data_IF_811624925130
#
_entry.id   IF_811624925130
#
_cell.length_a   1.000
_cell.length_b   1.000
_cell.length_c   1.000
_cell.angle_alpha   90.00
_cell.angle_beta   90.00
_cell.angle_gamma   90.00
#
_symmetry.space_group_name_H-M   'P 1'
#
loop_
_entity.id
_entity.type
_entity.pdbx_description
1 polymer ?
#
# COMPACT_ATOMS: atom_id res chain seq x y z
N UNK A 1 -59.55 52.92 -1.55
CA UNK A 1 -58.55 53.37 -2.02
C UNK A 1 -56.98 53.16 -1.27
N UNK A 2 -55.80 52.85 -1.84
CA UNK A 2 -54.77 52.86 -1.41
C UNK A 2 -54.31 52.65 -0.03
N UNK A 3 -53.94 50.89 0.06
CA UNK A 3 -53.13 50.56 1.33
C UNK A 3 -51.73 51.26 1.20
N UNK A 4 -51.31 51.53 1.96
CA UNK A 4 -49.71 52.36 2.20
C UNK A 4 -49.24 50.89 3.00
N UNK A 5 -48.06 50.42 2.36
CA UNK A 5 -47.04 49.56 2.52
C UNK A 5 -46.24 50.64 3.51
N UNK A 6 -46.26 50.24 4.79
CA UNK A 6 -44.97 49.86 5.80
C UNK A 6 -44.03 48.88 5.65
N UNK A 7 -43.27 48.99 4.88
CA UNK A 7 -42.03 47.99 5.09
C UNK A 7 -41.21 48.33 6.63
N UNK A 8 -41.72 47.63 7.62
CA UNK A 8 -40.67 47.83 8.66
C UNK A 8 -39.57 46.13 9.16
N UNK A 9 -38.47 46.84 8.44
CA UNK A 9 -37.14 45.92 8.59
C UNK A 9 -36.79 46.09 9.90
N UNK A 10 -36.96 44.83 10.76
CA UNK A 10 -36.31 44.88 12.11
C UNK A 10 -35.37 43.50 11.25
N UNK A 11 -34.04 44.50 11.86
CA UNK A 11 -32.96 43.60 11.74
C UNK A 11 -32.76 42.68 12.54
N UNK A 12 -32.32 40.82 11.68
CA UNK A 12 -31.71 40.03 12.78
C UNK A 12 -30.46 40.67 13.10
N UNK A 13 -30.19 41.12 14.26
CA UNK A 13 -29.08 41.22 14.72
C UNK A 13 -28.38 39.74 15.18
N UNK A 14 -27.75 39.31 14.20
CA UNK A 14 -26.76 38.41 13.91
C UNK A 14 -25.70 38.81 15.03
N UNK A 15 -25.48 38.23 16.31
CA UNK A 15 -24.48 38.20 17.32
C UNK A 15 -23.46 37.23 16.59
N UNK A 16 -23.09 37.89 15.40
CA UNK A 16 -21.52 36.96 15.36
C UNK A 16 -20.70 37.43 16.50
N UNK A 17 -20.86 36.30 17.39
CA UNK A 17 -19.85 36.01 18.32
C UNK A 17 -17.97 35.49 17.81
N UNK A 18 -17.68 36.47 17.35
CA UNK A 18 -16.26 36.46 16.52
C UNK A 18 -15.55 36.31 18.24
N UNK A 19 -15.52 35.54 18.77
CA UNK A 19 -14.82 35.14 20.38
C UNK A 19 -13.35 35.11 19.38
N UNK A 20 -12.63 36.01 19.09
CA UNK A 20 -11.30 35.80 19.29
C UNK A 20 -10.65 35.91 20.41
N UNK A 21 -10.33 34.49 20.80
CA UNK A 21 -9.60 34.26 21.65
C UNK A 21 -8.51 34.34 21.75
N UNK A 22 -7.85 35.87 22.36
CA UNK A 22 -6.67 36.17 21.97
C UNK A 22 -5.70 35.05 23.06
N UNK A 23 -5.17 34.24 22.76
CA UNK A 23 -4.77 33.70 23.81
C UNK A 23 -3.92 33.95 24.49
N UNK A 24 -4.28 34.41 25.99
CA UNK A 24 -3.74 34.26 27.41
C UNK A 24 -3.80 32.68 27.97
N UNK A 25 -2.55 32.38 28.44
CA UNK A 25 -2.52 30.71 29.25
C UNK A 25 -2.94 31.47 30.33
N UNK A 26 -4.00 30.76 30.98
CA UNK A 26 -4.31 30.80 32.50
C UNK A 26 -3.52 30.44 33.38
N UNK A 27 -2.73 30.02 33.63
CA UNK A 27 -1.65 29.61 34.49
C UNK A 27 -0.56 29.86 34.07
N UNK A 28 -0.24 30.51 33.22
CA UNK A 28 1.56 31.21 32.78
C UNK A 28 2.12 29.65 31.97
N UNK A 29 3.15 29.86 31.36
CA UNK A 29 3.91 29.20 30.13
C UNK A 29 4.77 28.15 31.10
N UNK A 30 5.21 28.43 31.75
CA UNK A 30 6.19 27.19 32.83
C UNK A 30 4.59 26.20 33.30
N UNK A 31 3.76 26.58 34.31
CA UNK A 31 2.75 25.76 34.76
C UNK A 31 1.82 24.97 34.02
N UNK A 32 1.68 26.28 32.75
CA UNK A 32 0.99 25.17 31.46
C UNK A 32 1.92 23.86 30.87
N UNK A 33 3.10 23.85 30.66
CA UNK A 33 3.96 23.06 30.39
C UNK A 33 4.04 21.86 31.65
N UNK A 34 3.91 22.34 32.98
CA UNK A 34 3.46 21.19 33.85
C UNK A 34 2.15 20.32 33.59
N UNK A 35 1.14 21.22 33.49
CA UNK A 35 0.35 20.79 33.64
C UNK A 35 -0.14 19.94 32.30
N UNK A 36 0.36 20.29 31.13
CA UNK A 36 0.48 19.22 30.16
C UNK A 36 1.51 17.72 29.74
N UNK A 37 2.38 18.09 30.51
CA UNK A 37 3.13 16.92 31.19
C UNK A 37 2.20 16.24 31.54
N UNK A 38 1.60 16.55 32.72
CA UNK A 38 1.34 15.81 33.75
C UNK A 38 -0.15 14.42 33.14
N UNK A 39 -0.49 15.46 32.34
CA UNK A 39 -1.42 15.57 31.07
C UNK A 39 -0.89 13.74 30.21
N UNK A 40 -0.24 14.09 29.79
CA UNK A 40 0.26 13.41 29.20
C UNK A 40 1.01 11.78 29.82
N UNK A 41 1.90 12.11 30.98
CA UNK A 41 1.85 11.03 31.80
C UNK A 41 0.64 9.99 32.25
N UNK A 42 -0.40 10.52 32.53
CA UNK A 42 -1.47 9.80 32.71
C UNK A 42 -2.42 9.24 31.75
N UNK A 43 -1.75 9.67 30.65
CA UNK A 43 -2.46 8.85 28.95
C UNK A 43 -3.40 9.69 29.05
N UNK A 44 -3.94 11.50 28.87
CA UNK A 44 -4.68 12.11 28.82
C UNK A 44 -4.20 12.78 27.65
N UNK A 45 -3.75 12.55 26.69
CA UNK A 45 -2.96 12.67 24.68
C UNK A 45 -3.64 13.93 24.57
N UNK A 46 -5.11 13.47 24.04
CA UNK A 46 -6.02 14.60 23.27
C UNK A 46 -5.47 16.01 24.12
N UNK A 47 -6.09 16.02 25.27
CA UNK A 47 -5.89 17.04 26.36
C UNK A 47 -4.21 17.32 26.62
N UNK A 48 -2.96 16.86 26.24
CA UNK A 48 -1.55 17.23 26.65
C UNK A 48 -1.35 18.17 25.68
N UNK A 49 -1.77 17.37 24.23
CA UNK A 49 -1.57 18.23 23.02
C UNK A 49 -2.35 19.67 22.78
N UNK A 50 -3.86 19.56 23.33
CA UNK A 50 -4.72 20.40 23.39
C UNK A 50 -3.86 21.69 24.30
N UNK A 51 -2.80 21.63 25.25
CA UNK A 51 -2.29 22.13 25.95
C UNK A 51 -1.19 22.92 25.63
N UNK A 52 0.02 21.59 25.19
CA UNK A 52 0.70 22.21 24.11
C UNK A 52 0.35 23.40 23.16
N UNK A 53 -0.49 22.88 22.43
CA UNK A 53 -0.77 23.73 21.44
C UNK A 53 -1.75 25.30 21.89
N UNK A 54 -2.21 25.54 23.20
CA UNK A 54 -1.85 26.69 23.75
C UNK A 54 -0.95 27.29 24.12
N UNK A 55 0.26 26.61 24.18
CA UNK A 55 1.54 27.16 24.58
C UNK A 55 2.28 27.82 23.17
N UNK A 56 1.92 26.97 22.34
CA UNK A 56 2.36 27.57 20.96
C UNK A 56 1.97 28.90 20.31
N UNK A 57 0.24 29.01 20.59
CA UNK A 57 -0.63 30.29 20.27
C UNK A 57 -0.53 30.90 21.35
N UNK A 58 -0.24 31.40 22.05
CA UNK A 58 0.50 32.31 23.12
C UNK A 58 1.76 32.63 22.62
N UNK A 59 2.41 32.61 22.06
CA UNK A 59 3.43 33.37 21.21
C UNK A 59 4.38 33.29 22.59
N UNK A 60 6.13 33.98 22.24
CA UNK A 60 7.10 34.02 23.15
C UNK A 60 7.99 33.06 23.40
N UNK A 61 7.72 31.69 22.20
CA UNK A 61 8.79 30.58 22.21
C UNK A 61 9.62 31.05 21.04
N UNK A 62 11.01 30.65 21.21
CA UNK A 62 11.87 30.96 19.93
C UNK A 62 11.83 30.05 19.13
N UNK A 63 12.22 30.31 18.11
CA UNK A 63 12.11 28.67 16.88
C UNK A 63 12.17 27.83 17.53
N UNK A 64 13.48 27.45 18.03
CA UNK A 64 13.82 26.27 18.51
C UNK A 64 12.59 25.51 19.57
N UNK A 65 12.64 26.43 20.52
CA UNK A 65 11.60 25.92 21.68
C UNK A 65 10.08 25.53 20.70
N UNK A 66 9.33 26.18 20.07
CA UNK A 66 7.76 26.05 19.20
C UNK A 66 8.38 24.89 18.35
N UNK A 67 10.18 24.63 17.88
CA UNK A 67 9.93 23.56 17.07
C UNK A 67 10.28 21.88 17.66
N UNK A 68 10.82 22.38 18.69
CA UNK A 68 10.58 21.21 20.08
C UNK A 68 9.39 20.56 20.59
N UNK A 69 8.91 21.85 20.92
CA UNK A 69 7.11 21.16 21.14
C UNK A 69 6.85 20.58 20.26
N UNK A 70 6.37 21.08 18.97
CA UNK A 70 5.95 20.57 17.92
C UNK A 70 6.39 19.56 17.62
N UNK A 71 7.30 19.19 17.48
CA UNK A 71 8.45 17.46 17.36
C UNK A 71 7.72 16.48 18.82
N UNK A 72 7.56 17.21 20.07
CA UNK A 72 6.80 16.35 21.15
C UNK A 72 5.69 16.25 20.72
N UNK A 73 4.48 17.18 20.05
CA UNK A 73 3.25 16.52 20.13
C UNK A 73 3.13 15.91 18.66
N UNK A 74 3.33 16.32 17.47
CA UNK A 74 3.83 15.23 16.84
C UNK A 74 4.32 13.60 17.03
N UNK A 75 5.10 13.15 17.99
CA UNK A 75 5.37 12.21 19.03
C UNK A 75 4.24 11.66 19.31
N UNK A 76 3.28 12.10 19.99
CA UNK A 76 2.26 11.91 21.04
C UNK A 76 1.49 11.57 19.86
N UNK A 77 1.22 12.03 18.76
CA UNK A 77 0.54 11.64 17.88
C UNK A 77 0.43 10.83 17.17
N UNK A 78 1.89 10.32 16.72
CA UNK A 78 2.13 9.48 15.97
C UNK A 78 2.16 7.82 16.92
N UNK A 79 3.07 8.06 18.38
CA UNK A 79 2.90 6.71 18.77
C UNK A 79 1.89 6.62 19.55
N UNK A 80 1.13 7.46 20.22
CA UNK A 80 0.45 7.35 20.95
C UNK A 80 -0.80 7.14 20.99
N UNK A 81 -1.56 7.91 19.26
CA UNK A 81 -2.87 7.95 19.42
C UNK A 81 -3.12 7.25 17.56
N UNK A 82 -1.70 6.94 17.49
CA UNK A 82 -1.30 6.73 15.69
C UNK A 82 -2.57 7.89 14.29
N UNK A 83 -2.44 8.98 14.65
CA UNK A 83 -2.97 9.79 14.21
C UNK A 83 -1.69 10.58 13.11
N UNK A 84 -1.18 9.83 12.08
CA UNK A 84 -0.39 9.60 11.29
C UNK A 84 -0.31 11.62 10.19
N UNK A 85 -1.96 11.68 10.53
CA UNK A 85 -1.87 12.97 9.52
C UNK A 85 -1.51 14.33 10.65
N UNK A 86 -2.15 14.44 12.13
CA UNK A 86 -1.87 15.32 12.70
C UNK A 86 -0.20 15.43 12.91
N UNK A 87 0.09 14.02 13.16
CA UNK A 87 1.77 14.02 13.05
C UNK A 87 2.65 14.47 11.79
N UNK A 88 2.38 14.30 11.25
CA UNK A 88 2.79 14.45 9.68
C UNK A 88 2.73 16.09 9.51
N UNK A 89 1.65 16.89 10.18
CA UNK A 89 1.44 18.31 9.78
C UNK A 89 2.84 18.84 11.27
N UNK A 90 3.04 18.17 12.43
CA UNK A 90 3.64 18.48 13.35
C UNK A 90 5.18 18.57 12.96
N UNK A 91 5.63 17.38 12.54
CA UNK A 91 6.47 17.13 11.70
C UNK A 91 7.11 18.25 10.60
N UNK A 92 6.35 18.81 9.86
CA UNK A 92 6.31 19.39 8.82
C UNK A 92 7.09 21.22 8.99
N UNK A 93 5.82 21.37 10.30
CA UNK A 93 6.02 22.32 11.22
C UNK A 93 7.39 22.59 11.72
N UNK A 94 8.08 21.61 12.01
CA UNK A 94 9.62 21.33 12.34
C UNK A 94 10.68 21.94 11.43
N UNK A 95 10.15 20.82 10.37
CA UNK A 95 11.09 21.29 9.31
C UNK A 95 11.33 22.41 8.74
N UNK A 96 10.04 23.35 8.95
CA UNK A 96 9.90 24.79 8.09
C UNK A 96 10.63 25.70 9.38
N UNK A 97 10.31 25.19 10.38
CA UNK A 97 11.41 26.18 11.39
C UNK A 97 12.28 25.98 12.07
N UNK A 98 13.00 25.17 11.72
CA UNK A 98 14.22 24.02 11.81
C UNK A 98 14.59 23.11 11.06
N UNK A 99 14.85 24.22 9.29
CA UNK A 99 15.33 22.98 8.78
C UNK A 99 16.56 22.27 8.61
N UNK A 100 17.44 23.01 9.84
CA UNK A 100 19.13 22.24 9.53
C UNK A 100 18.86 22.30 11.43
N UNK A 101 19.05 21.44 11.60
CA UNK A 101 18.94 21.24 12.96
C UNK A 101 19.51 19.79 13.05
N UNK A 102 20.02 19.15 14.29
CA UNK A 102 20.25 17.86 14.83
C UNK A 102 18.56 17.36 14.51
N UNK A 103 17.72 17.31 14.62
CA UNK A 103 16.53 16.40 14.78
C UNK A 103 16.23 16.95 13.18
N UNK A 104 16.91 16.84 12.40
CA UNK A 104 16.42 16.86 10.74
C UNK A 104 16.53 15.70 10.48
N UNK A 105 17.00 14.59 10.74
CA UNK A 105 17.24 13.46 10.60
C UNK A 105 15.63 12.52 11.07
N UNK A 106 15.46 12.75 12.25
CA UNK A 106 15.04 11.81 12.96
C UNK A 106 13.17 12.77 12.87
N UNK A 107 13.45 13.49 12.38
CA UNK A 107 11.58 14.53 11.52
C UNK A 107 11.57 14.36 10.56
N UNK A 108 12.58 13.72 9.18
CA UNK A 108 11.96 13.23 7.87
C UNK A 108 12.59 11.61 7.93
N UNK A 109 12.52 10.73 8.78
CA UNK A 109 12.34 9.73 8.83
C UNK A 109 10.87 9.52 9.15
N UNK A 110 10.22 9.92 10.25
CA UNK A 110 8.95 10.07 10.91
C UNK A 110 8.20 10.85 9.72
N UNK A 111 8.35 11.37 8.79
CA UNK A 111 7.74 12.68 8.09
C UNK A 111 7.28 11.55 6.87
N UNK A 112 8.22 10.64 6.79
CA UNK A 112 8.45 9.56 5.28
C UNK A 112 7.27 8.37 6.21
N UNK A 113 7.52 7.94 7.69
CA UNK A 113 6.82 6.72 7.97
C UNK A 113 5.47 7.20 8.07
N UNK A 114 5.16 8.76 8.40
CA UNK A 114 3.59 9.33 8.46
C UNK A 114 3.04 9.12 7.20
N UNK A 115 3.46 9.97 6.06
CA UNK A 115 3.13 9.43 4.58
C UNK A 115 2.94 7.99 4.33
N UNK A 116 4.01 7.03 4.14
CA UNK A 116 3.81 5.99 4.47
C UNK A 116 2.21 4.87 4.86
N UNK A 117 2.22 5.36 6.02
CA UNK A 117 1.21 4.78 7.04
C UNK A 117 0.03 4.99 6.17
N UNK A 118 -0.20 6.51 5.84
CA UNK A 118 -1.32 7.10 5.12
C UNK A 118 -1.89 7.02 3.95
N UNK A 119 -0.94 5.96 3.07
CA UNK A 119 -0.77 5.20 1.72
C UNK A 119 -0.30 6.23 0.58
N UNK A 120 0.89 7.58 1.20
CA UNK A 120 0.91 8.33 0.54
C UNK A 120 2.42 8.36 -0.30
N UNK A 121 2.68 6.64 -0.37
CA UNK A 121 4.05 6.36 -0.82
C UNK A 121 4.40 7.07 -2.02
N UNK A 122 4.17 7.76 -2.48
CA UNK A 122 4.76 9.00 -3.39
C UNK A 122 5.58 9.89 -2.90
N UNK A 123 5.04 10.57 -1.89
CA UNK A 123 5.63 11.81 -1.36
C UNK A 123 6.59 11.36 -0.10
N UNK A 124 6.09 9.91 0.18
CA UNK A 124 6.91 8.99 1.14
C UNK A 124 9.24 9.11 0.20
N UNK A 125 8.57 8.27 -0.79
CA UNK A 125 9.52 8.33 -1.93
C UNK A 125 10.51 9.31 -2.06
N UNK A 126 9.65 10.31 -2.49
CA UNK A 126 10.03 11.91 -3.10
C UNK A 126 10.94 12.21 -1.91
N UNK A 127 10.44 12.22 -0.83
CA UNK A 127 10.70 12.97 0.64
C UNK A 127 12.32 11.98 0.83
N UNK A 128 11.89 10.73 1.30
CA UNK A 128 13.01 9.91 0.91
C UNK A 128 14.51 10.29 -0.24
N UNK A 129 14.46 10.09 -1.53
CA UNK A 129 15.03 10.96 -2.27
C UNK A 129 15.79 12.06 -2.02
N UNK A 130 14.99 13.47 -1.48
CA UNK A 130 15.37 14.49 -0.86
C UNK A 130 16.39 14.25 0.09
N UNK A 131 16.33 13.51 0.66
CA UNK A 131 16.84 13.29 2.46
C UNK A 131 18.75 12.66 2.12
N UNK A 132 17.95 11.59 0.79
CA UNK A 132 19.42 10.85 0.75
C UNK A 132 20.16 12.05 -0.40
N UNK A 133 19.48 12.93 -1.01
CA UNK A 133 20.62 13.46 -1.98
C UNK A 133 20.89 14.59 -1.28
N UNK A 134 20.45 15.12 -0.18
CA UNK A 134 21.07 16.29 0.58
C UNK A 134 22.11 15.76 1.91
N UNK A 135 21.88 14.69 2.37
CA UNK A 135 23.11 13.69 3.34
C UNK A 135 24.09 12.99 2.46
N UNK A 136 24.42 13.10 0.97
CA UNK A 136 25.39 12.46 0.39
C UNK A 136 26.48 12.85 1.22
N UNK A 137 27.37 12.30 1.67
CA UNK A 137 29.02 11.89 1.42
C UNK A 137 29.04 11.14 0.71
N UNK A 138 29.11 10.78 -0.06
CA UNK A 138 29.01 9.82 -1.27
C UNK A 138 29.17 8.30 -1.36
N UNK A 139 28.32 7.83 -0.99
CA UNK A 139 27.68 6.40 -1.03
C UNK A 139 28.66 5.94 -2.16
N UNK A 140 29.93 5.13 -1.84
CA UNK A 140 30.63 4.48 -2.34
C UNK A 140 29.88 3.68 -2.94
N UNK A 141 28.99 2.92 -4.04
CA UNK A 141 28.40 2.08 -3.95
C UNK A 141 29.23 1.10 -4.05
N UNK A 142 29.00 -0.06 -2.94
CA UNK A 142 29.24 -1.23 -2.63
C UNK A 142 28.99 -2.19 -4.05
N UNK A 143 30.33 -1.89 -4.64
CA UNK A 143 30.13 -3.01 -6.05
C UNK A 143 30.21 -1.97 -6.83
N UNK A 144 30.22 -2.83 -8.13
CA UNK A 144 30.59 -2.46 -9.60
C UNK A 144 29.63 -1.73 -10.07
N UNK A 145 29.74 -0.11 -10.56
CA UNK A 145 28.40 0.82 -10.74
C UNK A 145 28.24 -0.05 -12.89
N UNK A 146 27.17 -0.44 -13.11
CA UNK A 146 27.20 -1.02 -14.41
C UNK A 146 26.30 0.30 -15.21
N UNK A 147 25.58 1.71 -14.57
CA UNK A 147 24.81 2.27 -15.57
C UNK A 147 24.90 3.59 -14.30
N UNK A 148 24.37 4.28 -14.69
CA UNK A 148 24.26 5.76 -13.99
C UNK A 148 23.00 6.92 -14.71
N UNK A 149 21.91 6.71 -14.20
CA UNK A 149 21.03 8.20 -13.87
C UNK A 149 20.63 8.94 -13.09
N UNK A 150 20.76 9.87 -13.52
CA UNK A 150 21.04 11.25 -12.83
C UNK A 150 21.91 11.18 -12.09
N UNK A 151 21.13 10.79 -10.38
CA UNK A 151 21.74 10.39 -9.24
C UNK A 151 21.82 9.20 -8.52
N UNK A 152 20.66 8.26 -9.29
CA UNK A 152 20.31 6.91 -9.07
C UNK A 152 21.92 6.11 -9.87
N UNK A 153 22.66 5.16 -9.17
CA UNK A 153 23.38 4.48 -9.89
C UNK A 153 23.28 3.20 -9.54
N UNK A 154 23.12 2.18 -10.76
CA UNK A 154 22.68 0.76 -11.24
C UNK A 154 24.22 -0.42 -10.77
N UNK A 155 24.20 -0.65 -9.48
CA UNK A 155 25.46 -1.58 -9.77
C UNK A 155 25.44 -3.38 -10.49
N UNK A 156 26.28 -3.89 -10.52
CA UNK A 156 26.07 -5.26 -10.97
C UNK A 156 25.21 -6.01 -10.12
N UNK A 157 25.16 -5.87 -8.62
CA UNK A 157 24.51 -6.53 -7.94
C UNK A 157 23.02 -6.03 -8.34
N UNK A 158 22.64 -4.63 -8.69
CA UNK A 158 21.14 -4.68 -8.79
C UNK A 158 20.67 -5.21 -9.97
N UNK A 159 21.31 -5.60 -11.13
CA UNK A 159 21.29 -6.07 -12.28
C UNK A 159 21.05 -7.88 -11.91
N UNK A 160 21.84 -8.40 -11.46
CA UNK A 160 21.43 -10.12 -11.22
C UNK A 160 20.13 -10.09 -10.61
N UNK A 161 19.86 -8.95 -9.55
CA UNK A 161 18.73 -9.12 -8.72
C UNK A 161 17.68 -8.92 -9.46
N UNK A 162 17.74 -8.35 -10.23
CA UNK A 162 16.22 -7.76 -11.67
C UNK A 162 16.37 -9.08 -12.01
N UNK A 163 17.30 -9.68 -12.91
CA UNK A 163 17.47 -11.58 -13.33
C UNK A 163 16.30 -11.77 -12.50
N UNK A 164 17.31 -12.33 -11.55
CA UNK A 164 16.53 -13.23 -10.32
C UNK A 164 15.08 -13.44 -10.01
N UNK A 165 14.74 -12.15 -10.33
CA UNK A 165 13.40 -12.15 -10.03
C UNK A 165 12.47 -12.49 -11.24
N UNK A 166 13.12 -12.80 -12.38
CA UNK A 166 12.46 -13.67 -13.59
C UNK A 166 12.45 -14.99 -13.69
N UNK A 167 10.87 -16.06 -14.24
CA UNK A 167 11.35 -17.11 -13.90
C UNK A 167 12.53 -17.93 -14.32
N UNK A 168 12.82 -19.24 -14.03
CA UNK A 168 13.86 -19.35 -13.94
C UNK A 168 14.32 -19.93 -15.22
N UNK A 169 13.80 -20.46 -16.64
CA UNK A 169 13.89 -20.67 -17.73
C UNK A 169 14.15 -19.14 -18.63
N UNK A 170 14.17 -17.91 -18.09
CA UNK A 170 14.49 -16.81 -19.07
C UNK A 170 15.53 -16.23 -18.04
N UNK A 171 15.84 -16.29 -17.11
CA UNK A 171 17.35 -16.00 -15.86
C UNK A 171 18.38 -16.65 -16.63
N UNK A 172 18.29 -17.95 -17.17
CA UNK A 172 19.58 -18.54 -18.11
C UNK A 172 19.94 -18.23 -19.72
N UNK A 173 18.98 -17.07 -19.89
CA UNK A 173 19.08 -16.07 -21.38
C UNK A 173 20.07 -14.82 -20.81
N UNK A 174 20.29 -14.98 -19.85
CA UNK A 174 20.76 -14.03 -19.38
C UNK A 174 22.44 -13.94 -18.88
N UNK A 175 22.73 -15.42 -18.80
CA UNK A 175 23.82 -15.99 -18.53
C UNK A 175 25.24 -15.08 -19.09
N UNK A 176 25.32 -15.09 -20.14
CA UNK A 176 26.55 -14.31 -20.81
C UNK A 176 26.20 -13.01 -20.45
N UNK A 177 27.29 -11.87 -19.85
CA UNK A 177 28.10 -10.66 -20.26
C UNK A 177 27.36 -9.81 -21.07
N UNK A 178 27.04 -10.13 -22.51
CA UNK A 178 26.63 -9.35 -23.73
C UNK A 178 24.93 -9.16 -23.38
N UNK A 179 24.17 -10.55 -23.06
CA UNK A 179 22.84 -10.30 -22.67
C UNK A 179 22.40 -9.85 -21.56
N UNK A 180 23.67 -9.67 -20.25
CA UNK A 180 22.99 -8.52 -19.62
C UNK A 180 23.12 -7.25 -19.66
N UNK A 181 23.82 -7.00 -20.75
CA UNK A 181 24.25 -5.48 -21.09
C UNK A 181 23.29 -5.28 -22.15
N UNK A 182 22.16 -6.72 -22.71
CA UNK A 182 20.84 -5.86 -23.32
C UNK A 182 19.90 -5.99 -22.32
N UNK A 183 19.74 -6.36 -21.33
CA UNK A 183 19.15 -6.54 -20.24
C UNK A 183 19.22 -5.40 -19.56
N UNK A 184 20.26 -5.09 -19.32
CA UNK A 184 20.46 -3.47 -18.33
C UNK A 184 19.76 -2.48 -19.34
N UNK A 185 19.85 -2.31 -20.79
CA UNK A 185 19.58 -1.39 -21.36
C UNK A 185 17.76 -1.21 -21.77
N UNK A 186 17.37 -2.07 -21.53
CA UNK A 186 15.93 -2.44 -21.37
C UNK A 186 15.23 -2.36 -19.96
N UNK A 187 16.08 -2.64 -19.16
CA UNK A 187 15.60 -2.35 -17.59
C UNK A 187 15.89 -0.36 -17.47
N UNK A 188 16.83 -0.16 -17.75
CA UNK A 188 17.01 1.59 -18.22
C UNK A 188 15.95 2.50 -18.68
N UNK A 189 15.77 1.73 -19.89
CA UNK A 189 14.59 2.33 -20.84
C UNK A 189 13.43 2.30 -20.01
N UNK A 190 13.35 0.89 -19.04
CA UNK A 190 11.42 0.94 -18.79
C UNK A 190 12.14 2.22 -17.20
N UNK A 191 12.64 2.24 -16.47
CA UNK A 191 12.70 3.30 -15.45
C UNK A 191 12.83 4.49 -16.01
N UNK A 192 12.95 5.00 -17.05
CA UNK A 192 13.23 6.14 -17.55
C UNK A 192 11.88 6.16 -18.17
N UNK A 193 11.28 5.40 -18.28
CA UNK A 193 9.64 5.79 -19.04
C UNK A 193 8.64 5.65 -17.83
N UNK A 194 8.89 5.37 -17.00
CA UNK A 194 8.17 5.20 -15.63
C UNK A 194 8.78 6.59 -14.87
N UNK A 195 9.56 6.96 -14.43
CA UNK A 195 10.02 8.26 -14.22
C UNK A 195 8.84 9.33 -15.44
N UNK A 196 9.17 8.80 -16.25
CA UNK A 196 8.11 10.07 -17.10
C UNK A 196 6.37 10.02 -17.11
N UNK A 197 5.99 8.21 -16.71
CA UNK A 197 4.73 8.78 -16.76
C UNK A 197 4.69 9.03 -14.92
N UNK A 198 5.30 8.79 -14.07
CA UNK A 198 5.43 9.78 -12.87
C UNK A 198 4.92 11.26 -13.27
N UNK A 199 5.98 12.15 -13.85
CA UNK A 199 6.33 13.34 -14.41
C UNK A 199 4.40 13.61 -14.79
N UNK A 200 4.27 13.07 -15.63
CA UNK A 200 2.85 13.19 -16.33
C UNK A 200 1.60 12.71 -15.36
N UNK A 201 1.54 12.54 -13.93
CA UNK A 201 0.97 12.14 -13.17
C UNK A 201 -0.20 11.08 -12.99
N UNK A 202 0.55 10.20 -14.01
CA UNK A 202 -0.39 8.71 -14.23
C UNK A 202 -0.36 8.00 -12.86
N UNK A 203 -0.08 8.09 -12.02
CA UNK A 203 -0.06 7.86 -10.73
C UNK A 203 -1.48 8.21 -10.04
N UNK A 204 -2.13 9.13 -10.49
CA UNK A 204 -3.51 9.96 -10.23
C UNK A 204 -4.96 9.72 -11.08
N UNK A 205 -4.31 9.10 -12.19
CA UNK A 205 -5.30 8.73 -13.20
C UNK A 205 -6.16 7.31 -12.51
N UNK A 206 -7.28 7.73 -13.19
CA UNK A 206 -8.14 7.06 -12.39
C UNK A 206 -8.76 5.69 -13.10
N UNK A 207 -8.13 5.29 -14.48
CA UNK A 207 -7.80 4.19 -15.08
C UNK A 207 -6.65 3.41 -14.04
N UNK A 208 -5.61 3.79 -14.08
CA UNK A 208 -4.90 3.33 -13.25
C UNK A 208 -5.10 2.85 -12.21
N UNK A 209 -5.40 4.16 -11.79
CA UNK A 209 -5.83 3.68 -9.80
C UNK A 209 -6.48 2.27 -9.87
N UNK A 210 -8.00 2.49 -11.05
CA UNK A 210 -8.77 1.26 -10.47
C UNK A 210 -8.23 0.05 -10.81
N UNK A 211 -7.15 -0.17 -11.95
CA UNK A 211 -6.53 -1.37 -12.75
C UNK A 211 -6.02 -1.68 -11.48
N UNK A 212 -4.93 -0.90 -11.27
CA UNK A 212 -3.87 -1.34 -9.63
C UNK A 212 -4.73 -2.14 -8.33
N UNK A 213 -5.89 -1.49 -8.29
CA UNK A 213 -6.98 -1.59 -7.33
C UNK A 213 -7.62 -3.53 -7.81
N UNK A 214 -7.60 -3.39 -8.78
CA UNK A 214 -8.42 -4.39 -9.60
C UNK A 214 -7.07 -5.91 -9.27
N UNK A 215 -5.73 -5.60 -10.32
CA UNK A 215 -4.75 -6.38 -9.56
C UNK A 215 -4.44 -6.45 -8.41
N UNK A 216 -4.25 -5.81 -7.53
CA UNK A 216 -4.31 -5.95 -5.84
C UNK A 216 -5.15 -6.77 -5.76
N UNK A 217 -6.45 -6.51 -6.02
CA UNK A 217 -7.53 -8.00 -5.56
C UNK A 217 -7.23 -9.27 -5.82
N UNK A 218 -7.16 -9.19 -7.33
CA UNK A 218 -6.86 -10.24 -7.90
C UNK A 218 -5.90 -11.21 -7.48
N UNK A 219 -4.44 -10.96 -6.91
CA UNK A 219 -3.65 -11.80 -6.27
C UNK A 219 -3.34 -11.73 -5.36
N UNK A 220 -4.16 -11.40 -4.06
CA UNK A 220 -4.56 -11.25 -2.88
C UNK A 220 -5.53 -12.51 -2.94
N UNK A 221 -6.99 -12.72 -3.59
CA UNK A 221 -7.63 -13.34 -4.05
C UNK A 221 -6.88 -15.08 -4.43
N UNK A 222 -5.86 -14.77 -5.50
CA UNK A 222 -5.50 -15.95 -5.93
C UNK A 222 -3.99 -16.64 -4.69
N UNK A 223 -3.89 -15.51 -4.07
CA UNK A 223 -2.80 -15.86 -2.87
C UNK A 223 -3.47 -16.70 -1.95
N UNK A 224 -4.74 -16.24 -1.31
CA UNK A 224 -6.11 -17.40 -0.68
C UNK A 224 -5.91 -18.56 -0.94
N UNK A 225 -6.58 -18.34 -2.40
CA UNK A 225 -6.40 -20.08 -3.18
C UNK A 225 -5.53 -20.93 -3.40
N UNK A 226 -3.98 -20.39 -3.94
CA UNK A 226 -2.91 -20.78 -3.50
C UNK A 226 -2.52 -21.74 -1.72
N UNK A 227 -3.08 -21.16 -0.95
CA UNK A 227 -2.97 -21.27 0.86
C UNK A 227 -4.03 -22.56 1.01
N UNK A 228 -4.61 -22.13 0.66
CA UNK A 228 -6.79 -23.07 0.89
C UNK A 228 -6.03 -24.53 -0.18
N UNK A 229 -5.79 -24.73 -1.41
CA UNK A 229 -5.14 -25.75 -2.11
C UNK A 229 -4.14 -26.13 -1.54
N UNK A 230 -2.87 -25.44 -1.38
CA UNK A 230 -1.73 -26.34 -0.34
C UNK A 230 -2.32 -26.91 0.86
N UNK A 231 -3.06 -26.81 1.55
CA UNK A 231 -3.42 -27.07 2.84
C UNK A 231 -4.43 -28.29 2.50
N UNK A 232 -5.24 -28.49 1.39
CA UNK A 232 -5.95 -30.04 0.94
C UNK A 232 -5.47 -30.91 0.27
N UNK A 233 -4.81 -30.39 -0.81
CA UNK A 233 -4.50 -31.55 -2.12
C UNK A 233 -3.72 -32.06 -1.79
N UNK A 234 -3.68 -33.37 -1.03
CA UNK A 234 -3.20 -35.07 -0.94
C UNK A 234 -4.09 -35.56 -1.79
N UNK A 235 -3.10 -35.68 -2.82
CA UNK A 235 -3.61 -36.97 -4.05
C UNK A 235 -3.07 -38.02 -3.74
N UNK A 236 -3.48 -39.28 -3.60
CA UNK A 236 -3.22 -40.68 -3.15
C UNK A 236 -3.07 -41.36 -4.27
N UNK A 237 -2.21 -42.46 -5.19
CA UNK A 237 -2.64 -43.63 -6.38
C UNK A 237 -3.73 -44.09 -6.03
N UNK A 238 -4.31 -44.37 -4.93
CA UNK A 238 -5.78 -44.55 -4.99
C UNK A 238 -6.37 -43.68 -5.21
N UNK A 239 -6.67 -42.66 -5.35
CA UNK A 239 -7.52 -41.31 -5.80
C UNK A 239 -7.16 -41.74 -7.03
N UNK A 240 -6.32 -41.23 -7.54
CA UNK A 240 -5.93 -41.42 -9.11
C UNK A 240 -6.59 -42.47 -9.95
N UNK A 241 -6.45 -44.06 -9.26
CA UNK A 241 -6.93 -44.93 -10.06
C UNK A 241 -8.19 -45.05 -9.48
N UNK A 242 -8.86 -44.49 -8.69
CA UNK A 242 -10.47 -44.39 -9.27
C UNK A 242 -10.82 -43.42 -9.88
N UNK A 243 -10.52 -42.19 -10.19
CA UNK A 243 -10.46 -41.14 -11.41
C UNK A 243 -10.51 -42.44 -12.61
N UNK A 244 -9.21 -42.74 -12.22
CA UNK A 244 -9.13 -43.28 -14.17
C UNK A 244 -9.99 -44.56 -14.50
N UNK A 245 -10.26 -44.89 -13.75
CA UNK A 245 -11.92 -45.90 -13.44
C UNK A 245 -13.14 -45.75 -13.35
N UNK A 246 -13.41 -44.08 -13.23
CA UNK A 246 -14.35 -43.23 -13.58
C UNK A 246 -14.49 -42.62 -14.48
N UNK A 247 -13.59 -42.39 -15.23
CA UNK A 247 -13.46 -41.77 -16.28
C UNK A 247 -12.69 -42.44 -17.74
N UNK A 248 -12.84 -43.93 -17.70
CA UNK A 248 -12.01 -44.10 -18.75
C UNK A 248 -12.05 -44.25 -20.11
N UNK A 249 -13.60 -43.94 -20.02
CA UNK A 249 -13.82 -43.11 -21.86
C UNK A 249 -13.28 -42.31 -22.05
N UNK A 250 -12.19 -41.43 -21.27
CA UNK A 250 -11.50 -40.02 -21.69
C UNK A 250 -10.21 -40.74 -21.88
N UNK A 251 -9.58 -42.10 -21.82
CA UNK A 251 -8.15 -42.31 -22.27
C UNK A 251 -8.25 -43.29 -23.12
N UNK A 252 -9.05 -43.29 -24.50
CA UNK A 252 -9.31 -43.71 -25.73
C UNK A 252 -8.37 -43.17 -26.64
N UNK A 253 -7.73 -43.87 -27.07
CA UNK A 253 -6.30 -43.98 -28.27
C UNK A 253 -7.20 -44.73 -29.70
N UNK A 254 -7.28 -43.83 -30.69
CA UNK A 254 -7.41 -44.77 -32.13
C UNK A 254 -6.54 -45.41 -32.84
N UNK A 255 -5.56 -46.19 -33.00
CA UNK A 255 -4.73 -47.10 -33.70
C UNK A 255 -4.73 -46.54 -35.12
N UNK A 256 -3.68 -47.20 -35.62
CA UNK A 256 -3.85 -46.63 -37.47
C UNK A 256 -4.82 -47.16 -38.28
N UNK A 257 -5.43 -47.95 -37.81
CA UNK A 257 -6.93 -48.84 -38.32
C UNK A 257 -7.99 -48.49 -38.18
N UNK A 258 -7.70 -47.00 -37.03
CA UNK A 258 -8.98 -46.61 -36.14
C UNK A 258 -9.81 -47.06 -35.59
N UNK A 259 -9.17 -48.32 -35.00
CA UNK A 259 -10.13 -49.04 -33.88
C UNK A 259 -9.58 -48.29 -32.45
N UNK A 260 -10.61 -48.70 -31.91
CA UNK A 260 -10.66 -47.92 -30.28
C UNK A 260 -9.55 -48.62 -29.28
N UNK A 261 -8.34 -48.15 -29.20
CA UNK A 261 -7.76 -48.89 -27.83
C UNK A 261 -8.08 -48.20 -26.62
N UNK A 262 -8.13 -48.86 -25.48
CA UNK A 262 -8.26 -47.98 -24.35
C UNK A 262 -6.68 -48.45 -23.70
N UNK A 263 -6.55 -46.88 -23.57
CA UNK A 263 -5.18 -46.92 -22.46
C UNK A 263 -5.05 -47.42 -21.07
N UNK A 264 -4.35 -47.84 -21.03
CA UNK A 264 -4.23 -48.65 -19.04
C UNK A 264 -3.90 -47.29 -18.59
N UNK A 265 -4.14 -47.76 -17.19
CA UNK A 265 -3.80 -46.62 -15.89
C UNK A 265 -2.40 -45.77 -15.91
N UNK A 266 -1.29 -46.48 -15.92
CA UNK A 266 0.12 -46.59 -16.30
C UNK A 266 0.19 -45.37 -17.83
N UNK A 267 -0.88 -45.95 -18.83
CA UNK A 267 -0.14 -44.99 -20.38
C UNK A 267 -0.66 -44.18 -19.77
N UNK A 268 -1.39 -43.70 -19.22
CA UNK A 268 -2.20 -42.54 -19.08
C UNK A 268 -2.19 -41.52 -17.94
N UNK A 269 -0.87 -42.01 -16.84
CA UNK A 269 -0.82 -41.69 -15.38
C UNK A 269 -0.76 -40.17 -15.14
N UNK A 270 0.04 -39.79 -16.49
CA UNK A 270 -0.01 -38.22 -16.25
C UNK A 270 -1.40 -37.08 -16.74
N UNK A 271 -1.51 -37.86 -17.48
CA UNK A 271 -2.99 -37.29 -17.79
C UNK A 271 -4.18 -37.06 -16.77
N UNK A 272 -4.10 -37.87 -16.54
CA UNK A 272 -4.94 -38.43 -14.79
C UNK A 272 -4.54 -37.64 -13.78
N UNK A 273 -3.83 -37.91 -13.23
CA UNK A 273 -3.25 -36.93 -12.70
C UNK A 273 -3.30 -35.38 -12.82
N UNK A 274 -3.31 -34.75 -13.72
CA UNK A 274 -3.52 -33.11 -14.32
C UNK A 274 -4.74 -33.12 -14.03
N UNK A 275 -5.98 -34.30 -14.48
CA UNK A 275 -7.12 -33.85 -14.98
C UNK A 275 -7.83 -33.89 -13.26
N UNK A 276 -7.75 -35.04 -12.58
CA UNK A 276 -7.71 -35.05 -11.27
C UNK A 276 -7.61 -34.03 -10.26
N UNK A 277 -5.93 -33.11 -10.75
CA UNK A 277 -6.02 -32.02 -9.91
C UNK A 277 -6.17 -30.81 -10.08
N UNK A 278 -6.70 -30.63 -11.51
CA UNK A 278 -7.84 -29.69 -11.74
C UNK A 278 -9.23 -29.33 -11.26
N UNK A 279 -9.48 -30.62 -11.18
CA UNK A 279 -11.34 -31.18 -11.21
C UNK A 279 -11.16 -30.89 -9.11
N UNK A 280 -10.24 -31.25 -8.93
CA UNK A 280 -9.83 -31.14 -7.38
C UNK A 280 -9.57 -29.70 -6.71
N UNK A 281 -9.27 -28.80 -7.36
CA UNK A 281 -8.75 -27.59 -7.19
C UNK A 281 -10.09 -26.73 -7.44
N UNK A 282 -11.12 -26.90 -8.78
CA UNK A 282 -12.36 -26.45 -9.02
C UNK A 282 -12.63 -26.63 -7.72
N UNK A 283 -13.19 -28.06 -7.13
CA UNK A 283 -14.18 -28.33 -6.00
C UNK A 283 -13.86 -28.18 -4.68
N UNK A 284 -12.28 -27.39 -4.38
CA UNK A 284 -11.53 -26.61 -3.25
C UNK A 284 -12.51 -25.30 -3.57
N UNK A 285 -11.99 -24.65 -4.99
CA UNK A 285 -12.61 -23.53 -4.76
C UNK A 285 -14.24 -22.95 -4.35
N UNK A 286 -15.24 -24.13 -5.50
CA UNK A 286 -16.53 -23.81 -5.21
C UNK A 286 -16.93 -24.01 -3.46
N UNK A 287 -16.06 -25.14 -2.67
CA UNK A 287 -17.06 -25.32 -1.62
C UNK A 287 -15.96 -23.91 -0.54
N UNK A 288 -15.03 -23.13 -0.91
CA UNK A 288 -14.93 -21.95 -0.43
C UNK A 288 -15.58 -21.15 -0.53
N UNK A 289 -16.18 -20.59 -2.02
CA UNK A 289 -16.92 -20.17 -2.50
C UNK A 289 -18.26 -19.97 -1.54
N UNK A 290 -18.62 -21.20 -1.37
CA UNK A 290 -20.30 -21.51 -0.26
C UNK A 290 -19.77 -21.25 0.96
N UNK A 291 -18.48 -21.92 1.73
CA UNK A 291 -18.53 -21.46 2.84
C UNK A 291 -18.32 -19.94 3.27
N UNK A 292 -17.76 -19.13 2.47
CA UNK A 292 -18.00 -17.32 2.24
C UNK A 292 -19.54 -17.03 2.15
N UNK A 293 -19.76 -17.50 1.60
CA UNK A 293 -20.96 -16.65 1.03
C UNK A 293 -22.50 -17.05 2.14
N UNK A 294 -21.77 -18.61 2.81
CA UNK A 294 -22.70 -18.75 4.10
C UNK A 294 -22.40 -17.93 5.33
N UNK A 295 -21.04 -17.76 5.30
CA UNK A 295 -20.71 -17.38 6.73
C UNK A 295 -21.29 -15.95 6.65
N UNK A 296 -21.10 -15.28 5.50
CA UNK A 296 -21.97 -13.57 5.28
C UNK A 296 -22.74 -13.26 5.06
N UNK A 297 -24.05 -14.76 4.88
CA UNK A 297 -24.99 -14.52 5.04
C UNK A 297 -25.90 -13.85 3.52
N UNK A 298 -24.95 -14.09 2.57
CA UNK A 298 -24.97 -13.58 1.30
C UNK A 298 -26.40 -14.33 0.68
N UNK A 299 -27.70 -13.11 0.28
CA UNK A 299 -28.62 -13.79 -0.33
C UNK A 299 -28.62 -13.26 -1.82
N UNK A 300 -28.87 -14.12 -2.61
CA UNK A 300 -28.93 -14.25 -4.50
C UNK A 300 -30.14 -14.16 -4.96
N UNK A 301 -30.77 -12.83 -5.19
CA UNK A 301 -31.82 -12.37 -5.99
C UNK A 301 -31.78 -13.18 -7.37
N UNK A 302 -31.79 -14.08 -8.04
CA UNK A 302 -31.51 -14.26 -9.22
C UNK A 302 -32.47 -14.61 -10.45
N UNK A 303 -33.88 -14.17 -9.30
CA UNK A 303 -34.26 -14.33 -10.58
C UNK A 303 -35.13 -12.93 -10.91
N UNK A 304 -33.97 -11.80 -11.05
CA UNK A 304 -34.32 -10.53 -11.60
C UNK A 304 -33.77 -10.91 -13.01
N UNK A 305 -32.73 -12.24 -13.04
CA UNK A 305 -31.94 -12.21 -14.61
C UNK A 305 -32.75 -13.16 -15.24
N UNK A 306 -34.13 -14.09 -14.83
CA UNK A 306 -35.03 -14.69 -15.49
C UNK A 306 -35.52 -13.81 -16.50
N UNK A 307 -35.52 -14.26 -17.91
CA UNK A 307 -36.63 -13.92 -19.15
C UNK A 307 -37.61 -13.17 -18.64
N UNK A 308 -38.73 -12.45 -18.81
CA UNK A 308 -39.73 -12.04 -18.57
C UNK A 308 -40.51 -13.60 -19.45
N UNK A 309 -41.57 -13.70 -18.72
CA UNK A 309 -42.47 -15.01 -18.96
C UNK A 309 -43.32 -14.15 -20.79
#
# INVERSE_FOLDING_TARGET
MLTKKTILAIGLAVFLVSCGNNGKLSMGMEKQREYANELKDKGLYLQAVSEFKKIQDAGGLSKKENANLSYLIGKIYMENMNDYQNALAEFIKVKVLMPESDLSLEVNTRTIECLERLGKTLDAQREMEKYSTLNKKPEIAKGTVVAKIRNRSITKEDLDNEIRKLPSYVQDMYKDDSKKVEFLRQYIATELMYDSAKRRNFENDKDIIDRAFQAKKSLMVQKLLEEEIKGKLNVTEGDLKNYYEAHKKDYVEKDKDKKEKQKTFEESFESVKQAYGMEKQQEIYQQLINQLLKAEKVTIYDDVFKPAK
#
